data_IF_638109516931
#
_entry.id   IF_638109516931
#
_cell.length_a   1.000
_cell.length_b   1.000
_cell.length_c   1.000
_cell.angle_alpha   90.00
_cell.angle_beta   90.00
_cell.angle_gamma   90.00
#
_symmetry.space_group_name_H-M   'P 1'
#
loop_
_entity.id
_entity.type
_entity.pdbx_description
1 polymer ?
#
# COMPACT_ATOMS: atom_id res chain seq x y z
N UNK A 1 0.98 -7.88 16.41
CA UNK A 1 2.47 -7.73 15.79
C UNK A 1 2.10 -7.19 14.57
N UNK A 2 3.01 -5.86 14.22
CA UNK A 2 2.76 -5.21 13.14
C UNK A 2 3.67 -6.20 12.09
N UNK A 3 2.97 -6.32 10.99
CA UNK A 3 4.63 -6.42 10.02
C UNK A 3 4.92 -5.51 8.67
N UNK A 4 6.15 -5.69 8.61
CA UNK A 4 5.63 -4.28 7.62
C UNK A 4 6.08 -4.96 6.34
N UNK A 5 5.28 -3.79 5.46
CA UNK A 5 5.32 -4.57 3.82
C UNK A 5 6.55 -3.41 2.98
N UNK A 6 6.78 -4.20 2.25
CA UNK A 6 7.63 -3.60 1.55
C UNK A 6 7.26 -3.61 -0.03
N UNK A 7 6.98 -2.14 -0.43
CA UNK A 7 6.33 -1.86 -1.86
C UNK A 7 7.45 -1.56 -2.42
N UNK A 8 7.65 -2.67 -4.01
CA UNK A 8 8.61 -2.21 -4.85
C UNK A 8 8.02 -2.07 -6.49
N UNK A 9 8.57 -0.86 -6.74
CA UNK A 9 8.24 -0.90 -8.28
C UNK A 9 9.41 -0.76 -8.93
N UNK A 10 9.59 -1.21 -10.36
CA UNK A 10 10.98 -1.30 -11.25
C UNK A 10 11.73 -1.47 -10.36
N UNK A 11 11.87 -2.69 -9.54
CA UNK A 11 13.09 -2.98 -8.94
C UNK A 11 13.60 -2.12 -7.69
N UNK A 12 13.00 -1.13 -7.05
CA UNK A 12 13.23 -0.36 -5.97
C UNK A 12 12.12 -0.51 -4.87
N UNK A 13 12.62 -0.80 -3.46
CA UNK A 13 11.89 -0.27 -2.44
C UNK A 13 10.91 1.04 -2.68
N UNK A 14 9.80 1.74 -2.66
CA UNK A 14 9.34 2.76 -3.02
C UNK A 14 8.83 3.26 -1.71
N UNK A 15 8.34 2.25 -0.78
CA UNK A 15 7.77 2.48 0.29
C UNK A 15 7.39 1.34 1.58
N UNK A 16 8.13 1.51 2.51
CA UNK A 16 7.65 0.69 3.33
C UNK A 16 6.90 1.02 4.97
N UNK A 17 6.17 -0.05 5.42
CA UNK A 17 5.67 0.56 6.86
C UNK A 17 4.96 -0.82 7.07
N UNK A 18 3.58 -0.54 7.95
CA UNK A 18 2.99 -1.52 8.39
C UNK A 18 1.79 -0.98 7.15
N UNK A 19 0.65 -1.48 6.98
CA UNK A 19 -0.42 -1.62 6.31
C UNK A 19 -1.34 -0.40 6.87
N UNK A 20 -1.56 -0.17 7.56
CA UNK A 20 -1.84 1.70 8.35
C UNK A 20 -1.41 2.70 7.64
N UNK A 21 0.24 2.45 8.37
CA UNK A 21 1.39 3.36 7.94
C UNK A 21 1.46 3.55 6.36
N UNK A 22 0.93 2.65 5.84
CA UNK A 22 0.87 2.91 3.90
C UNK A 22 -0.34 3.31 3.80
N UNK A 23 -1.55 2.90 4.45
CA UNK A 23 -2.88 3.79 4.04
C UNK A 23 -2.61 4.88 4.46
N UNK A 24 -2.21 5.73 5.74
CA UNK A 24 -1.88 7.03 5.97
C UNK A 24 -0.90 8.04 5.59
N UNK A 25 -0.60 7.34 4.42
CA UNK A 25 0.53 7.72 3.49
C UNK A 25 -0.21 8.37 2.81
N UNK A 26 -1.09 7.74 1.86
CA UNK A 26 -1.43 7.84 1.23
C UNK A 26 -1.09 8.05 -0.55
N UNK A 27 -0.05 7.47 -0.82
CA UNK A 27 0.93 6.93 -1.43
C UNK A 27 0.69 5.81 -2.73
N UNK A 28 1.67 5.31 -2.92
CA UNK A 28 1.52 4.42 -4.30
C UNK A 28 1.02 2.71 -3.64
N UNK A 29 0.92 2.40 -2.84
CA UNK A 29 0.20 1.14 -1.82
C UNK A 29 -1.28 1.57 -1.15
N UNK A 30 -1.53 2.98 -0.91
CA UNK A 30 -2.62 3.08 -0.83
C UNK A 30 -3.95 3.10 -1.94
N UNK A 31 -3.31 3.73 -3.09
CA UNK A 31 -3.80 3.63 -4.30
C UNK A 31 -4.23 2.38 -4.83
N UNK A 32 -3.10 1.59 -4.66
CA UNK A 32 -3.43 0.41 -4.94
C UNK A 32 -4.27 -0.63 -4.42
N UNK A 33 -3.70 -0.42 -2.93
CA UNK A 33 -5.21 -1.11 -1.95
C UNK A 33 -6.47 -0.72 -2.28
N UNK A 34 -7.00 0.87 -2.71
CA UNK A 34 -8.17 1.26 -3.00
C UNK A 34 -8.63 0.47 -4.28
N UNK A 35 -7.72 0.70 -5.28
CA UNK A 35 -7.94 0.00 -6.76
C UNK A 35 -8.49 -1.18 -6.78
N UNK A 36 -7.51 -2.42 -5.84
CA UNK A 36 -7.96 -3.75 -5.70
C UNK A 36 -9.16 -4.27 -4.72
N UNK A 37 -8.92 -3.61 -3.88
CA UNK A 37 -10.08 -3.78 -2.54
C UNK A 37 -10.96 -3.03 -2.25
N UNK A 38 -10.88 -1.59 -2.21
CA UNK A 38 -11.81 -0.72 -1.79
C UNK A 38 -12.40 -0.65 -2.69
N UNK A 39 -12.53 -0.84 -3.72
CA UNK A 39 -13.60 -0.92 -5.00
C UNK A 39 -14.56 -1.57 -5.18
N UNK A 40 -15.59 -1.42 -4.63
CA UNK A 40 -16.85 -1.99 -4.42
C UNK A 40 -17.38 -2.27 -6.06
N UNK A 41 -18.02 -2.45 -6.37
CA UNK A 41 -18.28 -2.43 -7.21
C UNK A 41 -19.63 -2.20 -7.25
N UNK A 42 -19.64 -1.36 -7.79
CA UNK A 42 -20.83 -1.33 -7.54
C UNK A 42 -21.29 -2.19 -7.61
#
# INVERSE_FOLDING_TARGET
>A
SADVILVMKDGSIIEQGTHDELIAKGGFYHTLYNSQFAKVSE
#
